data_IF_239979906908
#
_entry.id   IF_239979906908
#
_cell.length_a   1.000
_cell.length_b   1.000
_cell.length_c   1.000
_cell.angle_alpha   90.00
_cell.angle_beta   90.00
_cell.angle_gamma   90.00
#
_symmetry.space_group_name_H-M   'P 1'
#
loop_
_entity.id
_entity.type
_entity.pdbx_description
1 polymer ?
#
# COMPACT_ATOMS: atom_id res chain seq x y z
N UNK A 1 3.66 -35.44 -12.81
CA UNK A 1 3.84 -34.23 -11.90
C UNK A 1 2.88 -33.23 -12.27
N UNK A 2 2.53 -32.87 -11.02
CA UNK A 2 1.24 -31.84 -10.37
C UNK A 2 1.28 -30.56 -11.24
N UNK A 3 0.24 -29.99 -12.26
CA UNK A 3 0.21 -28.49 -12.87
C UNK A 3 0.78 -27.64 -12.15
N UNK A 4 1.76 -26.78 -12.50
CA UNK A 4 2.00 -25.52 -11.76
C UNK A 4 0.86 -24.42 -12.01
N UNK A 5 1.01 -23.67 -10.57
CA UNK A 5 0.09 -22.68 -10.84
C UNK A 5 0.75 -21.52 -11.83
N UNK A 6 -0.11 -21.17 -12.30
CA UNK A 6 0.11 -19.79 -13.20
C UNK A 6 0.31 -18.39 -12.67
N UNK A 7 1.40 -17.59 -12.24
CA UNK A 7 1.41 -16.31 -11.25
C UNK A 7 1.49 -15.11 -12.37
N UNK A 8 0.86 -14.09 -12.29
CA UNK A 8 0.78 -13.63 -12.94
C UNK A 8 1.77 -12.00 -11.41
N UNK A 9 3.40 -11.71 -11.86
CA UNK A 9 3.54 -10.54 -10.66
C UNK A 9 3.45 -9.54 -11.15
N UNK A 10 2.81 -8.38 -11.18
CA UNK A 10 2.35 -7.45 -10.89
C UNK A 10 2.59 -5.94 -10.37
N UNK A 11 3.77 -5.15 -11.24
CA UNK A 11 4.68 -4.05 -10.77
C UNK A 11 4.60 -2.34 -11.36
N UNK A 12 5.08 -1.79 -10.80
CA UNK A 12 5.43 -0.45 -11.50
C UNK A 12 4.29 0.24 -11.25
N UNK A 13 3.71 1.27 -11.93
CA UNK A 13 2.37 1.73 -11.91
C UNK A 13 2.66 3.15 -11.69
N UNK A 14 1.50 4.09 -11.76
CA UNK A 14 1.67 5.55 -11.91
C UNK A 14 1.50 6.35 -11.01
N UNK A 15 1.92 5.01 -9.71
CA UNK A 15 1.91 6.06 -8.15
C UNK A 15 3.61 7.20 -7.86
N UNK A 16 3.90 7.03 -7.02
CA UNK A 16 5.18 8.34 -6.70
C UNK A 16 6.09 6.98 -6.19
N UNK A 17 5.35 5.88 -5.59
CA UNK A 17 6.30 4.52 -5.40
C UNK A 17 6.58 3.05 -6.35
N UNK A 18 6.77 3.47 -7.65
CA UNK A 18 7.12 3.12 -8.92
C UNK A 18 8.65 2.11 -8.52
N UNK A 19 9.43 3.08 -8.33
CA UNK A 19 10.69 2.26 -8.18
C UNK A 19 10.76 1.21 -6.87
N UNK A 20 9.73 1.35 -5.77
CA UNK A 20 9.41 0.59 -4.41
C UNK A 20 9.08 -0.73 -5.31
N UNK A 21 8.45 -0.49 -6.34
CA UNK A 21 7.24 -1.39 -6.88
C UNK A 21 8.39 -2.48 -7.79
N UNK A 22 8.93 -1.94 -8.47
CA UNK A 22 10.37 -2.34 -8.94
C UNK A 22 10.86 -3.73 -8.25
N UNK A 23 11.63 -2.93 -7.07
CA UNK A 23 12.19 -3.68 -6.25
C UNK A 23 11.46 -4.84 -5.68
N UNK A 24 10.44 -4.39 -4.94
CA UNK A 24 10.00 -5.58 -4.46
C UNK A 24 9.26 -6.79 -5.53
N UNK A 25 9.26 -6.03 -6.56
CA UNK A 25 8.51 -7.14 -7.63
C UNK A 25 10.08 -8.25 -7.99
N UNK A 26 11.32 -7.80 -8.04
CA UNK A 26 12.41 -8.43 -8.59
C UNK A 26 12.94 -9.26 -7.19
N UNK A 27 12.49 -8.84 -6.38
CA UNK A 27 12.48 -9.45 -4.74
C UNK A 27 11.75 -11.12 -5.24
N UNK A 28 10.71 -10.73 -5.02
CA UNK A 28 9.41 -11.98 -5.37
C UNK A 28 9.64 -12.81 -6.41
N UNK A 29 10.13 -11.95 -7.60
CA UNK A 29 10.55 -12.92 -8.79
C UNK A 29 12.10 -14.02 -8.60
N UNK A 30 12.33 -13.41 -7.41
CA UNK A 30 14.25 -13.95 -7.12
C UNK A 30 13.48 -15.16 -5.63
N UNK A 31 12.53 -15.48 -5.34
CA UNK A 31 12.40 -15.56 -4.03
C UNK A 31 11.21 -16.53 -4.24
N UNK A 32 10.05 -16.53 -5.20
CA UNK A 32 9.16 -17.10 -5.75
C UNK A 32 9.69 -18.93 -6.32
N UNK A 33 8.73 -19.87 -5.31
CA UNK A 33 9.02 -21.46 -5.41
C UNK A 33 8.71 -22.05 -6.89
N UNK A 34 9.63 -21.93 -7.94
CA UNK A 34 9.78 -21.97 -9.24
C UNK A 34 9.36 -23.64 -9.14
N UNK A 35 9.09 -24.54 -8.43
CA UNK A 35 8.82 -25.99 -8.65
C UNK A 35 7.72 -25.83 -8.01
N UNK A 36 6.46 -24.95 -7.77
CA UNK A 36 5.33 -24.60 -7.34
C UNK A 36 4.57 -24.15 -8.93
N UNK A 37 5.33 -22.89 -8.97
CA UNK A 37 4.48 -21.83 -9.37
C UNK A 37 5.51 -21.69 -10.92
N UNK A 38 4.34 -21.35 -11.93
CA UNK A 38 4.86 -20.97 -13.53
C UNK A 38 4.44 -19.40 -13.28
N UNK A 39 5.70 -18.72 -13.56
CA UNK A 39 5.67 -16.97 -13.48
C UNK A 39 5.64 -16.31 -14.55
N UNK A 40 5.33 -15.44 -15.10
CA UNK A 40 4.63 -13.98 -16.10
C UNK A 40 4.75 -12.70 -15.21
N UNK A 41 5.66 -12.08 -15.81
CA UNK A 41 6.11 -10.59 -15.07
C UNK A 41 5.19 -9.73 -15.94
N UNK A 42 4.48 -9.01 -15.06
CA UNK A 42 3.39 -8.17 -15.69
C UNK A 42 4.18 -6.59 -14.94
N UNK A 43 4.49 -5.73 -16.09
CA UNK A 43 4.69 -4.10 -15.96
C UNK A 43 3.58 -3.30 -16.09
N UNK A 44 3.37 -2.09 -14.85
CA UNK A 44 3.37 -1.10 -16.07
C UNK A 44 4.28 0.41 -15.62
N UNK A 45 4.05 0.88 -16.70
CA UNK A 45 4.96 2.45 -16.82
C UNK A 45 4.11 3.61 -16.03
N UNK A 46 4.93 4.48 -15.91
CA UNK A 46 4.73 5.79 -15.21
C UNK A 46 3.27 6.38 -15.24
N UNK A 47 3.39 6.06 -17.38
CA UNK A 47 2.27 6.65 -18.08
C UNK A 47 0.91 5.48 -17.70
N UNK A 48 0.90 4.75 -17.22
CA UNK A 48 0.38 3.24 -16.87
C UNK A 48 -0.27 2.71 -18.82
N UNK A 49 0.91 2.36 -18.91
CA UNK A 49 0.80 1.30 -19.93
C UNK A 49 1.37 0.04 -19.33
N UNK A 50 0.74 -1.09 -19.77
CA UNK A 50 0.96 -2.30 -19.59
C UNK A 50 1.76 -3.42 -20.37
N UNK A 51 2.99 -3.86 -19.90
CA UNK A 51 3.88 -4.66 -20.56
C UNK A 51 3.77 -6.13 -20.16
N UNK A 52 3.74 -6.77 -21.19
CA UNK A 52 3.85 -8.01 -21.34
C UNK A 52 5.47 -8.80 -20.67
N UNK A 53 5.31 -10.36 -20.66
CA UNK A 53 6.44 -11.07 -20.14
C UNK A 53 8.17 -10.64 -20.65
N UNK A 54 8.36 -10.69 -22.30
CA UNK A 54 9.49 -10.16 -22.42
C UNK A 54 9.85 -8.22 -21.74
N UNK A 55 9.08 -7.74 -22.22
CA UNK A 55 9.30 -5.86 -21.84
C UNK A 55 8.98 -5.80 -20.49
N UNK A 56 8.32 -6.70 -19.65
CA UNK A 56 8.36 -6.55 -18.08
C UNK A 56 9.62 -6.73 -17.68
N UNK A 57 9.91 -7.95 -18.10
CA UNK A 57 11.90 -8.54 -17.64
C UNK A 57 12.35 -7.38 -18.01
N UNK A 58 12.78 -6.70 -19.50
CA UNK A 58 13.47 -5.79 -19.63
C UNK A 58 13.63 -4.55 -18.43
N UNK A 59 11.96 -4.42 -18.35
CA UNK A 59 11.86 -3.08 -16.89
C UNK A 59 12.68 -3.18 -15.23
N UNK A 60 12.48 -4.78 -15.48
CA UNK A 60 13.20 -5.56 -13.72
C UNK A 60 14.89 -5.80 -14.11
N UNK A 61 15.38 -5.85 -15.39
CA UNK A 61 16.67 -6.04 -15.93
C UNK A 61 17.33 -4.91 -16.09
N UNK A 62 16.53 -3.54 -16.35
CA UNK A 62 17.59 -2.51 -16.42
C UNK A 62 18.11 -2.21 -14.35
N UNK A 63 19.28 -1.97 -14.91
CA UNK A 63 20.34 -1.56 -14.19
C UNK A 63 19.32 -1.44 -12.34
N UNK A 64 19.29 -2.65 -11.67
CA UNK A 64 19.04 -2.97 -10.31
C UNK A 64 19.59 -1.61 -9.69
N UNK A 65 21.24 -1.22 -9.63
CA UNK A 65 21.67 -1.32 -9.01
C UNK A 65 21.73 0.82 -9.35
N UNK A 66 21.47 0.73 -10.32
CA UNK A 66 21.31 2.53 -11.18
C UNK A 66 19.77 3.02 -10.28
N UNK A 67 19.02 2.36 -10.15
CA UNK A 67 17.18 2.19 -9.64
C UNK A 67 17.97 2.73 -8.36
N UNK A 68 18.59 1.92 -7.04
CA UNK A 68 19.08 2.18 -5.82
C UNK A 68 19.64 3.04 -5.60
N UNK A 69 20.85 3.59 -6.83
CA UNK A 69 21.27 4.87 -6.83
C UNK A 69 20.69 6.26 -7.14
N UNK A 70 19.61 5.81 -7.77
CA UNK A 70 18.96 7.31 -8.29
C UNK A 70 17.85 7.96 -7.32
N UNK A 71 17.07 6.55 -7.04
CA UNK A 71 16.43 6.23 -5.08
C UNK A 71 16.98 7.42 -4.10
N UNK A 72 18.39 6.99 -4.06
CA UNK A 72 19.54 7.70 -3.21
C UNK A 72 19.88 9.29 -3.93
N UNK A 73 19.49 9.33 -5.24
CA UNK A 73 19.82 10.93 -5.59
C UNK A 73 18.68 11.66 -5.76
N UNK A 74 17.24 11.05 -5.24
CA UNK A 74 16.54 12.58 -5.62
C UNK A 74 16.03 13.03 -7.14
N UNK A 75 16.93 11.85 -7.79
CA UNK A 75 16.24 12.42 -9.07
C UNK A 75 14.90 11.87 -9.71
N UNK A 76 13.93 13.04 -9.84
CA UNK A 76 12.72 12.25 -10.51
C UNK A 76 12.35 12.22 -12.04
N UNK A 77 13.60 12.38 -13.02
CA UNK A 77 13.11 12.57 -14.20
C UNK A 77 14.21 11.53 -15.12
N UNK A 78 15.00 10.64 -14.88
CA UNK A 78 15.87 10.15 -15.90
C UNK A 78 16.26 8.47 -15.30
N UNK A 79 14.93 7.90 -15.85
CA UNK A 79 14.80 6.02 -15.67
C UNK A 79 15.26 5.65 -17.10
N UNK A 80 16.55 5.15 -17.29
CA UNK A 80 16.86 4.18 -18.47
C UNK A 80 15.49 3.19 -19.17
N UNK A 81 14.54 3.21 -18.14
CA UNK A 81 13.30 2.25 -18.45
C UNK A 81 12.52 3.56 -19.33
N UNK A 82 12.43 4.82 -18.90
CA UNK A 82 11.69 5.51 -19.65
C UNK A 82 11.81 5.24 -21.70
N UNK A 83 13.46 5.19 -21.83
CA UNK A 83 13.70 4.78 -23.20
C UNK A 83 13.15 3.22 -23.55
N UNK A 84 12.55 2.47 -22.86
CA UNK A 84 12.42 0.93 -23.40
C UNK A 84 11.12 1.09 -23.58
N UNK A 85 10.31 2.10 -22.62
CA UNK A 85 8.99 1.78 -22.43
C UNK A 85 8.35 2.50 -23.83
N UNK A 86 8.65 3.37 -24.57
CA UNK A 86 8.65 4.05 -25.87
C UNK A 86 7.72 2.58 -26.65
N UNK A 87 9.02 1.53 -26.76
CA UNK A 87 8.61 0.15 -27.70
C UNK A 87 7.63 -0.60 -27.55
N UNK A 88 7.18 -0.78 -26.14
CA UNK A 88 7.06 -1.60 -25.62
C UNK A 88 5.19 -2.13 -26.32
N UNK A 89 4.77 -3.11 -26.33
CA UNK A 89 3.36 -3.76 -26.76
C UNK A 89 2.18 -3.83 -25.44
N UNK A 90 1.23 -2.39 -25.74
CA UNK A 90 0.32 -2.67 -24.96
C UNK A 90 -0.44 -4.38 -25.12
N UNK A 91 -0.75 -5.07 -23.75
CA UNK A 91 -1.01 -6.32 -23.90
C UNK A 91 -2.92 -6.29 -23.30
N UNK A 92 -3.03 -5.58 -22.89
CA UNK A 92 -4.43 -5.82 -21.56
C UNK A 92 -5.42 -4.08 -22.09
N UNK A 93 -5.30 -3.54 -22.73
CA UNK A 93 -5.97 -2.17 -22.61
C UNK A 93 -5.00 -1.25 -23.34
N UNK A 94 -5.81 -0.45 -24.56
CA UNK A 94 -5.07 0.44 -25.44
C UNK A 94 -4.93 1.79 -24.73
N UNK A 95 -3.56 1.94 -25.00
CA UNK A 95 -3.45 3.53 -24.26
C UNK A 95 -4.41 4.61 -24.67
N UNK A 96 -5.34 4.82 -23.38
CA UNK A 96 -6.23 6.19 -23.65
C UNK A 96 -4.95 7.24 -23.69
N UNK A 97 -5.75 8.32 -24.71
CA UNK A 97 -4.76 9.58 -25.19
C UNK A 97 -4.95 10.20 -23.75
N UNK A 98 -3.77 11.42 -23.63
CA UNK A 98 -4.11 11.74 -22.49
C UNK A 98 -4.89 12.66 -22.51
N UNK A 99 -6.53 13.29 -21.36
CA UNK A 99 -7.21 14.06 -21.38
C UNK A 99 -7.09 15.77 -22.02
N UNK A 100 -7.54 15.72 -23.12
CA UNK A 100 -7.89 17.26 -23.56
C UNK A 100 -8.36 17.81 -22.60
N UNK A 101 -7.92 18.88 -22.25
CA UNK A 101 -8.84 20.06 -21.66
C UNK A 101 -9.96 20.56 -22.01
N UNK A 102 -10.69 20.25 -21.27
CA UNK A 102 -11.84 20.54 -21.70
C UNK A 102 -12.87 19.52 -22.75
N UNK A 103 -13.06 18.96 -23.11
CA UNK A 103 -13.96 17.79 -23.97
C UNK A 103 -15.04 17.33 -22.83
N UNK A 104 -16.19 17.54 -23.32
CA UNK A 104 -17.35 16.89 -23.00
C UNK A 104 -17.47 15.57 -22.49
N UNK A 105 -17.31 14.97 -21.68
CA UNK A 105 -17.77 13.45 -21.27
C UNK A 105 -18.77 13.07 -21.93
N UNK A 106 -18.57 12.05 -23.10
CA UNK A 106 -19.35 11.18 -24.17
C UNK A 106 -18.69 10.07 -23.83
N UNK A 107 -18.98 8.90 -23.40
CA UNK A 107 -18.46 7.58 -23.01
C UNK A 107 -18.69 7.12 -24.82
N UNK A 108 -18.17 6.76 -25.40
CA UNK A 108 -18.08 6.63 -27.20
C UNK A 108 -17.14 4.91 -26.77
N UNK A 109 -18.07 3.88 -26.60
CA UNK A 109 -17.87 2.35 -26.97
C UNK A 109 -17.15 1.95 -27.77
N UNK A 110 -15.68 1.85 -28.02
CA UNK A 110 -15.20 1.29 -29.23
C UNK A 110 -15.92 0.05 -29.60
N UNK A 111 -15.57 -0.43 -31.24
CA UNK A 111 -15.97 -1.81 -31.15
C UNK A 111 -15.24 -2.91 -31.10
N UNK A 112 -15.59 -3.75 -30.29
CA UNK A 112 -14.53 -4.84 -29.58
C UNK A 112 -13.82 -5.77 -30.87
N UNK A 113 -12.82 -5.32 -30.95
CA UNK A 113 -11.72 -6.18 -31.92
C UNK A 113 -11.77 -7.15 -30.91
N UNK A 114 -12.09 -8.58 -31.59
CA UNK A 114 -11.76 -9.95 -31.11
C UNK A 114 -12.25 -10.55 -29.64
N UNK A 115 -13.73 -11.36 -30.00
CA UNK A 115 -14.51 -12.10 -29.01
C UNK A 115 -13.21 -12.34 -27.41
N UNK A 116 -13.76 -11.99 -26.73
CA UNK A 116 -13.48 -11.91 -24.84
C UNK A 116 -14.67 -12.94 -24.51
N UNK A 117 -14.67 -14.20 -25.14
CA UNK A 117 -15.99 -14.87 -23.98
C UNK A 117 -15.61 -14.95 -22.22
N UNK A 118 -16.02 -14.32 -21.73
CA UNK A 118 -16.46 -14.16 -20.37
C UNK A 118 -16.83 -15.45 -19.80
N UNK A 119 -16.04 -16.81 -20.27
CA UNK A 119 -16.71 -18.08 -19.78
C UNK A 119 -15.76 -18.47 -18.22
N UNK A 120 -15.77 -17.96 -17.49
CA UNK A 120 -16.15 -17.80 -16.10
C UNK A 120 -14.39 -19.04 -15.37
N UNK A 121 -13.20 -18.94 -16.47
CA UNK A 121 -12.58 -20.13 -16.11
C UNK A 121 -10.87 -19.66 -16.49
N UNK A 122 -10.64 -18.23 -16.68
CA UNK A 122 -9.16 -17.64 -17.12
C UNK A 122 -9.03 -16.38 -17.64
N UNK A 123 -8.26 -15.24 -17.10
CA UNK A 123 -7.94 -13.95 -18.31
C UNK A 123 -6.55 -14.51 -18.84
N UNK A 124 -6.57 -13.91 -19.84
CA UNK A 124 -5.42 -14.63 -20.85
C UNK A 124 -4.40 -13.53 -21.09
N UNK A 125 -3.37 -13.60 -21.07
CA UNK A 125 -2.36 -12.60 -21.06
C UNK A 125 -1.41 -13.40 -22.21
N UNK A 126 -1.22 -12.66 -23.39
CA UNK A 126 -0.24 -13.83 -24.66
C UNK A 126 -0.76 -14.89 -24.94
N UNK A 127 -2.24 -15.09 -24.72
CA UNK A 127 -2.96 -16.20 -25.15
C UNK A 127 -2.95 -17.73 -23.98
N UNK A 128 -1.92 -17.46 -22.65
CA UNK A 128 -1.52 -18.28 -21.75
C UNK A 128 -2.81 -17.49 -20.74
N UNK A 129 -3.61 -18.56 -19.85
CA UNK A 129 -3.93 -18.00 -18.46
C UNK A 129 -3.64 -17.67 -17.66
N UNK A 130 -3.65 -16.98 -16.43
CA UNK A 130 -3.31 -17.23 -15.28
C UNK A 130 -4.37 -17.56 -14.08
N UNK A 131 -3.94 -18.25 -13.28
CA UNK A 131 -4.79 -18.55 -11.97
C UNK A 131 -4.97 -17.57 -10.80
N UNK A 132 -3.55 -16.92 -10.94
CA UNK A 132 -3.87 -15.92 -10.07
C UNK A 132 -2.98 -14.95 -10.11
N UNK A 133 -3.37 -13.32 -9.63
CA UNK A 133 -2.40 -12.28 -9.77
C UNK A 133 -1.58 -12.03 -8.50
N UNK A 134 -0.46 -11.24 -8.37
CA UNK A 134 0.40 -10.96 -7.36
C UNK A 134 0.83 -9.59 -7.59
N UNK A 135 -0.41 -8.95 -6.89
CA UNK A 135 0.15 -6.88 -7.31
C UNK A 135 1.31 -6.87 -5.79
N UNK A 136 2.33 -6.14 -6.59
CA UNK A 136 2.95 -5.34 -5.40
C UNK A 136 3.60 -4.48 -6.02
N UNK A 137 2.57 -3.44 -6.11
CA UNK A 137 2.12 -2.19 -6.72
C UNK A 137 1.60 -1.30 -5.35
N UNK A 138 2.84 -0.27 -4.81
CA UNK A 138 2.09 0.51 -4.15
C UNK A 138 1.93 1.72 -3.74
N UNK A 139 1.45 2.42 -3.07
CA UNK A 139 0.52 3.95 -3.10
C UNK A 139 -0.90 3.73 -4.23
N UNK A 140 -0.77 4.95 -4.42
CA UNK A 140 -2.50 5.17 -5.49
C UNK A 140 -1.91 4.40 -6.68
N UNK A 141 -3.54 3.51 -7.17
CA UNK A 141 -3.98 2.96 -7.99
C UNK A 141 -3.35 1.54 -7.95
N UNK A 142 -2.55 1.24 -6.84
CA UNK A 142 -2.05 -0.18 -6.40
C UNK A 142 -3.02 -0.43 -5.23
N UNK A 143 -2.85 0.46 -3.73
CA UNK A 143 -3.32 0.02 -2.57
C UNK A 143 -4.95 0.42 -2.43
N UNK A 144 -5.31 1.31 -3.40
CA UNK A 144 -6.34 2.09 -2.74
C UNK A 144 -7.94 1.78 -3.47
N UNK A 145 -8.20 0.33 -4.00
CA UNK A 145 -9.12 -0.25 -4.52
C UNK A 145 -9.73 -0.07 -6.23
N UNK A 146 -8.35 0.28 -6.41
CA UNK A 146 -8.64 0.83 -8.35
C UNK A 146 -8.40 -0.19 -8.95
N UNK A 147 -6.76 -0.66 -8.82
CA UNK A 147 -6.39 -2.16 -9.20
C UNK A 147 -7.63 -3.85 -9.02
N UNK A 148 -7.68 -3.50 -7.90
CA UNK A 148 -8.59 -4.69 -7.23
C UNK A 148 -10.07 -4.69 -8.01
N UNK A 149 -10.82 -3.62 -8.05
CA UNK A 149 -11.72 -3.72 -8.54
C UNK A 149 -11.88 -4.21 -10.45
N UNK A 150 -10.34 -3.64 -10.61
CA UNK A 150 -10.17 -4.34 -12.21
C UNK A 150 -9.99 -5.99 -11.95
N UNK A 151 -9.49 -6.38 -11.09
CA UNK A 151 -9.15 -7.70 -11.15
C UNK A 151 -10.79 -8.54 -10.63
N UNK A 152 -11.30 -7.96 -9.86
CA UNK A 152 -12.86 -8.12 -9.59
C UNK A 152 -13.87 -8.50 -10.60
N UNK A 153 -13.96 -7.58 -11.40
CA UNK A 153 -14.47 -7.94 -13.59
C UNK A 153 -13.89 -8.55 -14.01
N UNK A 154 -12.51 -8.87 -14.07
CA UNK A 154 -11.85 -9.53 -14.50
C UNK A 154 -12.13 -11.23 -13.77
N UNK A 155 -12.80 -11.23 -13.48
CA UNK A 155 -12.87 -12.80 -12.08
C UNK A 155 -11.98 -13.37 -11.80
N UNK A 156 -10.29 -12.47 -11.68
CA UNK A 156 -9.22 -13.33 -11.33
C UNK A 156 -8.85 -13.14 -9.93
N UNK A 157 -8.08 -14.40 -9.22
CA UNK A 157 -7.75 -14.60 -8.05
C UNK A 157 -6.48 -13.70 -7.81
N UNK A 158 -6.81 -12.67 -6.55
CA UNK A 158 -5.33 -11.81 -6.83
C UNK A 158 -4.97 -11.61 -5.15
N UNK A 159 -3.73 -11.82 -5.01
CA UNK A 159 -2.78 -11.53 -3.86
C UNK A 159 -3.47 -9.96 -2.74
N UNK A 160 -3.69 -10.44 -1.42
CA UNK A 160 -4.22 -9.03 -0.58
C UNK A 160 -5.67 -8.78 -0.44
N UNK A 161 -5.88 -7.45 -0.18
CA UNK A 161 -7.22 -7.19 0.18
C UNK A 161 -8.19 -6.77 -0.93
N UNK A 162 -9.37 -7.26 -0.87
CA UNK A 162 -10.50 -6.91 -2.01
C UNK A 162 -10.48 -5.01 -1.88
N UNK A 163 -11.34 -4.57 -2.95
CA UNK A 163 -11.94 -3.27 -3.32
C UNK A 163 -12.23 -2.71 -1.93
N UNK A 164 -12.92 -2.99 -0.91
CA UNK A 164 -13.27 -2.38 0.05
C UNK A 164 -12.07 -2.22 1.33
N UNK A 165 -11.37 -3.56 1.27
CA UNK A 165 -10.47 -3.35 2.49
C UNK A 165 -9.08 -2.45 1.88
N UNK A 166 -9.20 -2.39 0.50
CA UNK A 166 -7.62 -1.87 0.51
C UNK A 166 -8.33 -0.06 0.27
N UNK A 167 -9.25 0.20 0.02
CA UNK A 167 -10.14 1.44 -0.53
C UNK A 167 -10.11 2.13 1.10
N UNK A 168 -10.63 0.87 2.10
CA UNK A 168 -10.72 1.45 3.70
C UNK A 168 -9.47 1.96 4.33
N UNK A 169 -8.43 0.88 3.98
CA UNK A 169 -6.78 0.85 4.51
C UNK A 169 -5.83 2.03 3.78
N UNK A 170 -6.51 2.60 2.81
CA UNK A 170 -5.57 3.75 2.17
C UNK A 170 -6.14 4.82 2.89
N UNK A 171 -7.85 5.60 3.08
CA UNK A 171 -8.46 6.70 3.42
C UNK A 171 -7.86 6.58 4.99
N UNK A 172 -7.14 7.98 5.38
CA UNK A 172 -6.27 7.63 6.76
C UNK A 172 -7.91 8.41 7.85
N UNK A 173 -8.70 9.12 6.81
CA UNK A 173 -9.93 9.31 8.24
C UNK A 173 -10.96 8.42 7.89
N UNK A 174 -11.70 7.36 6.64
CA UNK A 174 -11.87 6.58 6.81
C UNK A 174 -11.48 4.85 7.44
N UNK A 175 -10.67 4.68 7.55
CA UNK A 175 -9.58 4.01 8.08
C UNK A 175 -9.87 4.53 9.92
N UNK A 176 -9.70 5.45 10.28
CA UNK A 176 -9.66 5.83 12.05
C UNK A 176 -11.05 5.62 12.38
N UNK A 177 -11.98 6.23 11.89
CA UNK A 177 -13.57 5.96 12.47
C UNK A 177 -13.91 4.69 11.70
N UNK A 178 -13.47 3.48 11.38
CA UNK A 178 -13.31 2.10 11.34
C UNK A 178 -12.76 1.57 12.77
N UNK A 179 -11.46 1.84 13.04
CA UNK A 179 -10.67 1.29 14.27
C UNK A 179 -11.48 2.79 15.87
N UNK A 180 -12.00 3.48 15.41
CA UNK A 180 -13.00 3.98 16.56
C UNK A 180 -14.10 3.51 16.93
N UNK A 181 -14.91 2.93 15.63
CA UNK A 181 -16.06 1.43 16.51
C UNK A 181 -15.68 0.56 16.36
N UNK A 182 -14.13 0.10 16.11
CA UNK A 182 -14.00 -1.16 16.63
C UNK A 182 -13.17 -0.93 18.29
N UNK A 183 -13.47 0.28 19.04
CA UNK A 183 -12.77 0.74 20.56
C UNK A 183 -11.09 1.02 19.88
N UNK A 184 -10.70 0.98 19.12
CA UNK A 184 -9.39 0.60 19.04
C UNK A 184 -8.48 1.83 19.26
N UNK A 185 -7.31 2.38 20.49
CA UNK A 185 -7.13 3.30 21.02
C UNK A 185 -6.11 4.26 19.55
N UNK A 186 -6.78 5.19 18.96
CA UNK A 186 -6.36 6.39 17.90
C UNK A 186 -6.29 7.55 18.52
N UNK A 187 -5.31 8.02 18.16
CA UNK A 187 -4.74 9.51 18.19
C UNK A 187 -5.70 10.21 17.97
N UNK A 188 -5.96 11.82 18.99
CA UNK A 188 -6.97 12.39 18.23
C UNK A 188 -6.63 13.13 17.23
N UNK A 189 -7.79 13.29 16.58
CA UNK A 189 -7.71 14.27 15.20
C UNK A 189 -8.69 14.71 14.77
N UNK A 190 -8.68 15.54 13.29
CA UNK A 190 -9.44 16.63 13.31
C UNK A 190 -9.35 15.85 11.12
N UNK A 191 -10.77 15.89 11.00
CA UNK A 191 -10.94 15.99 9.44
C UNK A 191 -11.18 16.92 8.81
N UNK A 192 -10.43 17.72 7.72
CA UNK A 192 -10.92 18.91 6.71
C UNK A 192 -10.86 18.57 5.50
N UNK A 193 -11.57 19.47 4.80
CA UNK A 193 -11.35 19.04 3.32
C UNK A 193 -11.07 20.67 3.01
N UNK A 194 -10.03 20.38 1.70
CA UNK A 194 -9.22 21.17 0.95
C UNK A 194 -10.24 22.38 0.49
N UNK A 195 -11.66 22.34 -0.04
CA UNK A 195 -12.47 23.22 -0.35
C UNK A 195 -12.75 24.59 1.22
N UNK A 196 -12.55 23.48 2.14
CA UNK A 196 -13.42 24.14 3.56
C UNK A 196 -11.88 25.29 3.71
N UNK A 197 -10.76 24.33 3.71
CA UNK A 197 -9.54 25.31 4.01
C UNK A 197 -9.26 26.60 3.10
N UNK A 198 -9.56 26.18 1.82
CA UNK A 198 -9.51 27.03 0.82
C UNK A 198 -10.96 28.43 1.06
N UNK A 199 -11.30 28.14 1.74
CA UNK A 199 -13.14 28.69 1.81
C UNK A 199 -12.85 29.94 2.69
N UNK A 200 -12.10 28.97 4.24
CA UNK A 200 -12.04 29.84 5.69
C UNK A 200 -11.37 29.38 6.36
N UNK A 201 -9.54 30.16 5.68
CA UNK A 201 -8.79 29.36 6.08
C UNK A 201 -8.56 29.57 8.22
N UNK A 202 -9.13 30.81 8.33
CA UNK A 202 -9.07 31.05 9.98
C UNK A 202 -9.50 30.66 10.54
N UNK A 203 -10.91 29.97 9.96
CA UNK A 203 -11.75 29.34 10.76
C UNK A 203 -11.38 28.09 10.90
N UNK A 204 -10.86 27.51 9.55
CA UNK A 204 -10.18 26.19 9.69
C UNK A 204 -8.84 26.17 10.90
N UNK A 205 -8.34 26.63 10.70
CA UNK A 205 -7.54 26.47 11.97
C UNK A 205 -7.98 26.67 13.27
N UNK A 206 -8.97 27.69 13.82
CA UNK A 206 -9.73 28.04 14.90
C UNK A 206 -10.07 26.34 15.34
N UNK A 207 -10.99 25.46 14.18
CA UNK A 207 -11.31 24.28 14.69
C UNK A 207 -10.26 23.50 14.82
N UNK A 208 -9.28 23.70 14.36
CA UNK A 208 -7.96 22.87 14.19
C UNK A 208 -7.07 22.85 15.79
N UNK A 209 -7.36 24.31 16.28
CA UNK A 209 -6.75 24.57 17.75
C UNK A 209 -7.81 24.22 18.65
N UNK A 210 -9.17 24.23 18.92
CA UNK A 210 -10.06 23.62 19.78
C UNK A 210 -10.08 22.68 19.39
N UNK A 211 -9.46 21.48 19.01
CA UNK A 211 -9.96 20.12 18.71
C UNK A 211 -8.25 19.51 19.12
N UNK A 212 -7.29 20.17 19.18
CA UNK A 212 -6.00 19.48 19.17
C UNK A 212 -5.01 20.75 19.77
N UNK A 213 -3.76 19.99 20.39
CA UNK A 213 -2.52 20.70 20.94
C UNK A 213 -1.24 20.30 19.84
N UNK A 214 -0.53 21.92 19.88
CA UNK A 214 0.38 21.74 19.33
C UNK A 214 1.71 20.48 19.63
N UNK A 215 2.85 19.48 19.09
CA UNK A 215 2.82 19.61 17.75
C UNK A 215 1.02 18.73 17.19
N UNK A 216 1.06 19.23 15.86
CA UNK A 216 0.13 18.55 15.23
C UNK A 216 0.67 18.04 13.68
N UNK A 217 0.51 16.71 13.21
CA UNK A 217 0.70 15.97 12.04
C UNK A 217 -0.45 16.68 10.83
N UNK A 218 -0.10 17.20 9.64
CA UNK A 218 -0.84 17.72 8.48
C UNK A 218 -0.70 16.40 7.57
N UNK A 219 -1.95 15.80 7.56
CA UNK A 219 -1.60 14.48 6.55
C UNK A 219 -2.73 14.48 5.19
N UNK A 220 -2.32 14.31 4.00
CA UNK A 220 -3.45 13.48 2.92
C UNK A 220 -3.86 12.55 3.30
N UNK A 221 -5.07 12.25 3.28
CA UNK A 221 -5.96 11.15 3.35
C UNK A 221 -5.26 10.03 2.92
N UNK A 222 -5.96 10.18 1.50
CA UNK A 222 -5.18 9.13 0.67
C UNK A 222 -3.97 9.28 -0.06
N UNK A 223 -3.09 8.84 0.50
CA UNK A 223 -1.51 9.11 -0.09
C UNK A 223 -0.48 8.39 0.94
N UNK A 224 0.36 7.57 0.30
CA UNK A 224 1.64 6.89 1.40
C UNK A 224 2.85 7.27 1.43
N UNK A 225 3.76 6.54 1.72
CA UNK A 225 5.15 7.12 1.45
C UNK A 225 5.41 8.45 2.52
N UNK A 226 4.65 8.77 3.34
CA UNK A 226 4.88 10.21 3.96
C UNK A 226 4.92 11.57 2.86
N UNK A 227 4.60 11.26 1.92
CA UNK A 227 4.16 12.22 0.86
C UNK A 227 3.56 13.21 1.18
N UNK A 228 3.70 14.57 1.15
CA UNK A 228 2.60 16.04 1.41
C UNK A 228 2.22 15.51 3.21
N UNK A 229 3.12 14.40 4.31
CA UNK A 229 3.30 14.95 5.23
C UNK A 229 3.84 16.39 5.54
N UNK A 230 3.51 17.20 7.14
CA UNK A 230 3.98 17.86 7.69
C UNK A 230 3.96 17.84 8.87
N UNK A 231 4.66 18.34 10.03
CA UNK A 231 4.62 18.33 11.75
C UNK A 231 4.29 19.61 11.41
N UNK A 232 3.59 20.47 12.53
CA UNK A 232 3.25 21.62 12.81
C UNK A 232 3.50 22.09 14.31
N UNK A 233 4.64 22.57 14.85
CA UNK A 233 4.69 22.90 15.91
C UNK A 233 4.20 24.16 16.78
N UNK A 234 3.32 25.09 15.64
CA UNK A 234 2.66 26.03 15.90
C UNK A 234 1.62 26.37 14.90
N UNK A 235 0.77 27.89 15.37
CA UNK A 235 0.23 28.36 14.12
C UNK A 235 0.42 28.58 13.06
N UNK A 236 2.22 29.19 13.13
CA UNK A 236 2.24 29.87 12.19
C UNK A 236 2.57 29.10 11.18
N UNK A 237 3.18 27.69 11.37
CA UNK A 237 3.54 26.64 10.71
C UNK A 237 2.32 25.61 10.32
N UNK A 238 0.85 25.71 10.53
CA UNK A 238 -0.07 25.08 10.07
C UNK A 238 -0.80 25.52 9.09
N UNK A 239 -0.57 26.35 8.63
CA UNK A 239 -1.34 27.37 7.67
C UNK A 239 -0.29 26.61 6.34
N UNK A 240 1.17 26.96 6.36
CA UNK A 240 1.77 25.78 5.43
C UNK A 240 1.46 24.33 5.40
N UNK A 241 1.79 24.10 6.25
CA UNK A 241 1.29 22.67 6.17
C UNK A 241 0.38 22.22 5.59
N UNK A 242 -1.26 22.57 5.87
CA UNK A 242 -2.23 22.25 5.44
C UNK A 242 -2.58 22.54 3.96
N UNK A 243 -1.68 23.77 3.32
CA UNK A 243 -1.68 24.26 1.98
C UNK A 243 -0.80 22.89 1.15
N UNK A 244 0.14 22.91 1.78
CA UNK A 244 1.12 21.53 0.96
C UNK A 244 0.53 20.29 1.01
N UNK A 245 -0.53 19.38 2.21
CA UNK A 245 -1.03 18.55 1.91
C UNK A 245 -2.49 18.32 1.03
N UNK A 246 -3.07 20.10 1.13
CA UNK A 246 -3.92 19.82 0.25
C UNK A 246 -3.76 19.93 -1.01
N UNK A 247 -2.38 20.06 -1.94
CA UNK A 247 -2.29 19.86 -3.09
C UNK A 247 -2.38 18.07 -3.36
N UNK A 248 -2.20 17.53 -2.66
CA UNK A 248 -2.19 15.91 -2.51
C UNK A 248 -3.24 15.37 -2.72
N UNK A 249 -4.42 15.61 -1.87
CA UNK A 249 -5.76 15.25 -1.67
C UNK A 249 -7.06 16.48 -1.32
N UNK A 250 -8.19 16.27 -1.45
CA UNK A 250 -9.31 16.70 -1.26
C UNK A 250 -9.42 17.18 0.03
N UNK A 251 -9.14 15.64 0.98
CA UNK A 251 -9.27 15.49 2.41
C UNK A 251 -8.09 15.70 2.97
N UNK A 252 -8.17 16.27 4.10
CA UNK A 252 -7.07 16.87 5.05
C UNK A 252 -7.37 15.52 6.44
N UNK A 253 -6.12 15.38 7.15
CA UNK A 253 -6.41 14.22 8.61
C UNK A 253 -5.51 14.83 9.52
N UNK A 254 -5.73 15.61 10.90
CA UNK A 254 -4.57 16.87 11.31
C UNK A 254 -5.10 15.81 12.39
N UNK A 255 -3.53 15.45 13.06
CA UNK A 255 -3.12 14.09 14.43
C UNK A 255 -2.80 14.89 15.20
N UNK A 256 -3.08 14.92 16.54
CA UNK A 256 -1.90 15.19 17.62
C UNK A 256 -0.97 14.32 17.82
N UNK A 257 0.18 15.14 17.77
CA UNK A 257 1.61 14.78 18.08
C UNK A 257 1.17 13.75 19.00
N UNK A 258 1.94 12.13 19.02
CA UNK A 258 2.76 11.48 19.94
C UNK A 258 4.00 11.85 20.29
N UNK A 259 4.43 11.76 21.45
CA UNK A 259 5.56 12.13 21.95
C UNK A 259 6.10 12.87 23.54
N UNK A 260 6.94 12.38 23.97
CA UNK A 260 6.93 13.15 24.89
C UNK A 260 7.80 14.41 24.89
N UNK A 261 8.48 15.11 25.97
CA UNK A 261 8.88 16.57 25.54
C UNK A 261 10.56 16.54 25.27
N UNK A 262 11.27 15.47 25.42
CA UNK A 262 12.75 15.14 25.35
C UNK A 262 12.41 13.84 23.98
N UNK A 263 11.89 13.23 23.94
CA UNK A 263 11.46 11.73 23.28
C UNK A 263 10.53 11.40 22.43
N UNK A 264 10.60 11.17 21.46
CA UNK A 264 9.68 10.71 20.12
C UNK A 264 9.07 9.99 20.61
N UNK A 265 7.99 9.36 20.13
CA UNK A 265 7.05 8.22 20.02
C UNK A 265 8.20 6.70 19.50
N UNK A 266 7.76 5.77 20.04
CA UNK A 266 8.32 4.58 19.37
C UNK A 266 7.32 4.25 18.23
N UNK A 267 7.91 3.93 17.08
CA UNK A 267 7.59 3.69 16.07
C UNK A 267 7.55 2.01 16.38
N UNK A 268 6.29 1.27 16.44
CA UNK A 268 5.70 -0.46 16.50
C UNK A 268 5.22 -0.68 14.80
N UNK A 269 5.62 -1.29 14.68
CA UNK A 269 4.75 -2.53 13.58
C UNK A 269 4.97 -4.04 13.66
N UNK A 270 3.17 -4.33 12.97
CA UNK A 270 3.11 -5.83 13.02
C UNK A 270 2.75 -6.21 11.94
N UNK A 271 3.60 -7.21 11.45
CA UNK A 271 2.82 -8.25 9.93
C UNK A 271 1.40 -8.69 10.57
N UNK A 272 0.67 -8.75 9.57
CA UNK A 272 -0.15 -9.61 9.86
C UNK A 272 -0.83 -10.16 8.83
N UNK A 273 -1.20 -11.77 8.82
CA UNK A 273 -1.25 -13.03 7.36
C UNK A 273 -2.39 -13.44 7.62
N UNK A 274 -3.21 -13.68 7.11
CA UNK A 274 -4.60 -14.58 6.19
C UNK A 274 -5.59 -13.61 6.22
N UNK A 275 -6.84 -14.54 5.65
CA UNK A 275 -8.50 -14.03 5.62
C UNK A 275 -8.82 -13.97 6.93
N UNK A 276 -10.45 -14.70 7.14
CA UNK A 276 -10.93 -14.79 8.05
C UNK A 276 -10.35 -14.46 9.47
N UNK A 277 -9.13 -15.58 9.42
CA UNK A 277 -8.74 -16.19 10.70
C UNK A 277 -7.07 -15.83 10.50
N UNK A 278 -7.18 -13.77 10.72
CA UNK A 278 -5.60 -13.72 10.56
C UNK A 278 -4.89 -13.87 11.92
N UNK A 279 -3.55 -14.48 11.70
CA UNK A 279 -2.26 -14.03 12.60
C UNK A 279 -1.87 -12.65 12.51
N UNK A 280 -1.15 -12.35 13.45
CA UNK A 280 -0.13 -11.59 14.19
C UNK A 280 1.64 -11.99 14.34
N UNK A 281 2.51 -11.03 13.34
CA UNK A 281 3.68 -11.71 13.84
C UNK A 281 4.34 -11.37 15.05
N UNK A 282 5.38 -11.80 15.15
CA UNK A 282 6.46 -10.90 16.39
C UNK A 282 6.35 -8.98 16.00
N UNK A 283 6.46 -8.51 17.48
CA UNK A 283 5.89 -6.97 16.95
C UNK A 283 7.39 -5.90 16.60
N UNK A 284 7.80 -5.70 15.68
CA UNK A 284 9.17 -5.04 15.46
C UNK A 284 9.05 -3.29 16.02
N UNK A 285 10.11 -2.53 15.62
CA UNK A 285 10.21 -1.73 15.90
C UNK A 285 11.21 -0.63 15.44
N UNK A 286 10.99 0.43 14.72
CA UNK A 286 11.35 0.99 13.87
C UNK A 286 12.06 2.45 14.40
N UNK A 287 13.58 2.40 14.66
CA UNK A 287 14.49 3.20 15.51
C UNK A 287 14.68 4.42 14.36
N UNK A 288 13.91 5.56 14.14
CA UNK A 288 13.91 6.60 13.06
C UNK A 288 15.55 7.15 13.09
N UNK A 289 16.41 6.85 11.96
CA UNK A 289 17.49 8.01 12.54
C UNK A 289 17.25 9.69 11.90
N UNK A 290 16.51 10.10 11.73
CA UNK A 290 15.89 11.57 11.55
C UNK A 290 14.72 12.17 11.87
N UNK A 291 14.52 13.09 12.34
CA UNK A 291 13.41 13.72 13.24
C UNK A 291 11.90 13.34 12.99
N UNK A 292 11.80 13.01 11.60
CA UNK A 292 10.74 12.08 10.88
C UNK A 292 10.86 11.04 9.74
N UNK A 293 10.05 10.02 9.92
CA UNK A 293 10.22 9.01 8.99
C UNK A 293 9.83 9.12 7.76
N UNK A 294 11.04 9.94 6.82
CA UNK A 294 9.88 10.54 5.84
C UNK A 294 10.42 9.43 4.21
N UNK A 295 9.98 9.53 3.17
CA UNK A 295 10.47 8.81 2.42
C UNK A 295 11.63 8.10 2.01
N UNK A 296 12.63 8.99 1.70
CA UNK A 296 14.08 9.16 2.23
C UNK A 296 14.64 8.15 3.35
N UNK A 297 13.77 8.26 4.36
CA UNK A 297 14.12 7.44 5.55
C UNK A 297 13.76 5.86 5.00
N UNK A 298 12.58 5.44 4.61
CA UNK A 298 11.89 4.57 4.42
C UNK A 298 12.75 3.55 3.56
N UNK A 299 13.23 3.96 2.48
CA UNK A 299 13.80 3.69 1.66
C UNK A 299 15.12 3.70 1.05
N UNK A 300 15.52 5.06 1.58
CA UNK A 300 16.81 5.40 0.89
C UNK A 300 18.06 5.70 1.77
N UNK A 301 17.35 5.88 3.35
CA UNK A 301 18.78 6.27 4.10
C UNK A 301 19.01 5.12 5.01
N UNK A 302 20.27 5.00 5.42
CA UNK A 302 21.26 3.91 6.21
C UNK A 302 20.64 4.21 7.46
N UNK A 303 19.88 5.46 8.29
CA UNK A 303 19.73 5.77 8.82
C UNK A 303 18.18 5.48 9.88
N UNK A 304 17.97 4.45 9.46
CA UNK A 304 16.54 3.67 10.41
C UNK A 304 17.10 2.53 10.49
N UNK A 305 17.25 1.74 12.24
CA UNK A 305 17.23 0.57 12.97
C UNK A 305 16.31 0.09 12.59
N UNK A 306 16.19 -1.65 12.22
CA UNK A 306 14.58 -2.35 12.73
C UNK A 306 15.30 -2.66 14.06
N UNK A 307 14.90 -3.21 15.01
CA UNK A 307 15.10 -3.65 15.88
C UNK A 307 13.18 -4.93 16.23
N UNK A 308 14.04 -6.38 15.82
CA UNK A 308 13.04 -7.30 15.61
C UNK A 308 13.61 -8.47 16.39
N UNK A 309 12.95 -9.28 17.49
CA UNK A 309 11.45 -8.33 18.01
C UNK A 309 12.05 -6.94 18.77
N UNK A 310 10.74 -6.05 18.99
CA UNK A 310 10.54 -4.97 19.50
C UNK A 310 10.85 -5.09 21.10
N UNK A 311 11.82 -4.23 22.20
CA UNK A 311 12.09 -4.29 23.89
C UNK A 311 10.41 -4.21 23.94
N UNK A 312 9.57 -4.82 24.17
CA UNK A 312 8.53 -5.00 25.08
C UNK A 312 8.17 -5.70 25.85
N UNK A 313 7.27 -5.34 27.42
CA UNK A 313 6.53 -6.78 28.36
C UNK A 313 5.78 -7.32 27.06
N UNK A 314 5.48 -8.58 27.93
CA UNK A 314 4.98 -9.33 27.52
C UNK A 314 3.42 -8.88 27.07
N UNK A 315 3.07 -8.36 27.98
CA UNK A 315 1.80 -7.56 28.20
C UNK A 315 1.12 -6.45 26.90
N UNK A 316 2.23 -5.57 26.47
CA UNK A 316 2.27 -4.91 25.25
C UNK A 316 2.59 -5.31 24.69
N UNK A 317 3.19 -6.77 23.91
CA UNK A 317 3.53 -7.36 22.82
C UNK A 317 2.53 -7.92 22.59
N UNK A 318 1.99 -8.61 23.51
CA UNK A 318 -0.03 -9.38 23.64
C UNK A 318 -0.89 -8.13 22.85
N UNK A 319 -1.11 -7.00 23.48
CA UNK A 319 -1.72 -6.00 23.42
C UNK A 319 -1.27 -5.21 21.46
N UNK A 320 -0.33 -5.04 21.55
CA UNK A 320 0.25 -4.45 20.15
C UNK A 320 -0.21 -5.58 18.73
N UNK A 321 -0.43 -7.10 19.22
CA UNK A 321 -0.74 -8.06 18.76
C UNK A 321 -2.52 -8.11 18.65
N UNK A 322 -2.85 -7.88 19.29
CA UNK A 322 -4.50 -8.20 19.65
C UNK A 322 -4.74 -6.95 18.72
N UNK A 323 -4.48 -5.95 18.91
CA UNK A 323 -5.05 -4.59 18.19
C UNK A 323 -4.51 -4.71 17.04
N UNK A 324 -3.64 -5.24 16.12
CA UNK A 324 -3.21 -5.57 14.62
C UNK A 324 -3.92 -6.73 14.36
N UNK A 325 -4.30 -7.18 14.86
CA UNK A 325 -5.75 -8.31 14.05
C UNK A 325 -7.23 -7.77 14.35
N UNK A 326 -7.38 -6.76 15.05
CA UNK A 326 -8.85 -5.90 15.30
C UNK A 326 -8.84 -4.95 14.55
N UNK A 327 -7.70 -4.49 14.31
CA UNK A 327 -7.43 -3.61 12.99
C UNK A 327 -7.40 -3.87 11.63
N UNK A 328 -6.76 -5.13 11.12
CA UNK A 328 -6.82 -5.75 9.85
C UNK A 328 -8.50 -6.05 10.18
N UNK A 329 -9.13 -6.54 10.73
CA UNK A 329 -10.53 -7.07 10.99
C UNK A 329 -11.36 -5.93 10.43
N UNK A 330 -11.23 -4.98 11.06
CA UNK A 330 -11.83 -4.01 11.02
C UNK A 330 -12.22 -3.28 10.04
N UNK A 331 -10.83 -2.97 9.10
CA UNK A 331 -11.22 -2.84 8.02
C UNK A 331 -11.25 -3.36 6.63
N UNK A 332 -11.65 -4.49 6.91
CA UNK A 332 -12.08 -5.91 6.18
C UNK A 332 -11.15 -6.33 5.27
N UNK A 333 -9.42 -5.99 5.82
CA UNK A 333 -8.35 -6.78 5.03
C UNK A 333 -8.48 -8.49 5.06
N UNK A 334 -7.60 -8.47 3.85
CA UNK A 334 -7.51 -9.89 3.56
C UNK A 334 -5.80 -10.34 3.15
N UNK A 335 -4.98 -11.60 3.16
CA UNK A 335 -4.13 -11.76 2.72
C UNK A 335 -2.75 -11.31 3.75
N UNK A 336 -2.93 -10.19 3.13
CA UNK A 336 -1.56 -9.06 4.65
C UNK A 336 -2.28 -7.58 4.56
N UNK A 337 -1.17 -7.76 5.58
CA UNK A 337 -1.09 -5.65 6.15
C UNK A 337 -0.02 -5.91 7.05
N UNK A 338 0.60 -4.42 7.31
CA UNK A 338 1.87 -3.51 8.14
C UNK A 338 0.68 -3.13 8.74
N UNK A 339 0.61 -3.22 10.77
CA UNK A 339 0.00 -2.36 11.12
C UNK A 339 0.80 -1.31 11.92
N UNK A 340 0.77 -0.20 11.70
CA UNK A 340 1.76 0.33 12.40
C UNK A 340 1.22 1.20 13.55
N UNK A 341 1.98 1.40 14.96
CA UNK A 341 1.37 2.47 16.12
C UNK A 341 2.45 2.99 16.70
N UNK A 342 1.92 4.15 17.44
CA UNK A 342 2.47 4.80 17.95
C UNK A 342 2.96 4.72 19.44
N UNK A 343 3.53 4.68 19.87
CA UNK A 343 3.74 4.20 21.58
C UNK A 343 4.28 5.37 22.48
N UNK A 344 3.84 6.27 23.33
CA UNK A 344 4.72 7.01 24.13
C UNK A 344 5.87 7.02 24.75
N UNK A 345 7.14 7.12 24.58
CA UNK A 345 8.40 6.92 25.22
C UNK A 345 8.43 7.42 26.44
N UNK A 346 7.39 7.88 27.25
CA UNK A 346 7.81 8.11 28.55
C UNK A 346 6.02 8.04 29.19
N UNK A 347 6.19 8.17 30.72
CA UNK A 347 4.73 7.66 31.72
C UNK A 347 3.79 6.70 31.28
N UNK A 348 2.83 6.87 31.05
CA UNK A 348 1.87 5.41 31.17
C UNK A 348 2.27 4.47 29.83
N UNK A 349 3.32 5.15 28.71
CA UNK A 349 3.58 3.96 27.73
C UNK A 349 2.01 3.90 27.08
N UNK A 350 1.22 4.52 26.54
CA UNK A 350 -0.30 4.63 26.13
C UNK A 350 0.27 4.01 24.44
N UNK A 351 -0.31 3.18 23.68
CA UNK A 351 -0.34 2.17 22.22
C UNK A 351 -1.12 3.28 21.61
N UNK A 352 -1.18 3.68 20.38
CA UNK A 352 -1.93 4.13 19.69
C UNK A 352 -1.68 3.26 18.14
N UNK A 353 -2.69 2.94 17.88
CA UNK A 353 -2.84 2.75 16.09
C UNK A 353 -2.77 3.79 15.39
N UNK A 354 -1.56 3.69 14.43
CA UNK A 354 -1.60 4.87 13.07
C UNK A 354 -2.36 4.72 12.18
N UNK A 355 -1.58 3.30 11.60
CA UNK A 355 -2.79 2.64 10.11
C UNK A 355 -2.23 1.52 9.91
N UNK A 356 -3.14 1.35 9.11
CA UNK A 356 -2.74 -0.32 8.12
C UNK A 356 -1.91 -0.05 6.77
N UNK A 357 -1.28 -0.68 6.43
CA UNK A 357 -0.67 -0.96 4.95
C UNK A 357 -1.09 -1.94 4.82
N UNK A 358 -2.05 -1.95 3.43
CA UNK A 358 -2.23 -2.98 2.88
C UNK A 358 -1.62 -3.75 2.02
N UNK A 359 -0.49 -3.29 1.64
CA UNK A 359 0.22 -3.35 0.16
C UNK A 359 2.16 -3.13 0.77
N UNK A 360 2.39 -3.66 1.93
CA UNK A 360 3.58 -2.97 2.67
C UNK A 360 4.70 -3.09 1.30
N UNK A 361 5.42 -1.86 1.59
CA UNK A 361 7.08 -2.80 1.45
C UNK A 361 7.46 -4.37 1.02
N UNK A 362 7.72 -5.27 -0.02
CA UNK A 362 7.72 -6.83 -0.38
C UNK A 362 9.51 -7.10 -0.30
N UNK A 363 10.39 -6.31 -0.43
CA UNK A 363 11.29 -6.55 -0.47
C UNK A 363 12.11 -7.39 0.69
N UNK A 364 12.86 -8.48 0.56
CA UNK A 364 13.43 -9.60 2.18
C UNK A 364 13.84 -8.52 3.04
N UNK A 365 14.26 -7.07 2.69
CA UNK A 365 14.79 -6.12 4.12
C UNK A 365 13.68 -5.28 4.49
N UNK A 366 12.61 -5.03 3.70
CA UNK A 366 11.29 -4.84 4.21
C UNK A 366 11.07 -5.43 5.26
N UNK A 367 10.18 -4.44 6.35
CA UNK A 367 9.85 -5.46 7.70
C UNK A 367 8.76 -6.35 7.80
N UNK A 368 7.94 -5.74 6.48
CA UNK A 368 6.86 -7.14 6.61
C UNK A 368 7.18 -8.76 6.22
N UNK A 369 8.72 -8.73 5.54
CA UNK A 369 8.60 -10.29 5.71
C UNK A 369 9.44 -10.55 6.78
N UNK A 370 10.67 -9.39 7.10
CA UNK A 370 11.45 -9.58 8.16
C UNK A 370 10.42 -10.21 9.33
N UNK A 371 9.55 -9.75 10.05
CA UNK A 371 8.60 -9.47 10.81
C UNK A 371 8.09 -11.26 10.85
N UNK A 372 7.92 -11.66 9.87
CA UNK A 372 7.43 -13.30 9.39
C UNK A 372 8.56 -13.97 9.59
N UNK A 373 9.88 -14.16 8.94
CA UNK A 373 10.85 -14.72 9.64
C UNK A 373 11.25 -14.46 10.97
N UNK A 374 11.32 -13.41 11.85
CA UNK A 374 11.76 -13.62 12.87
C UNK A 374 9.89 -14.16 13.68
N UNK A 375 8.73 -14.53 13.14
CA UNK A 375 8.02 -15.63 13.54
C UNK A 375 8.04 -16.72 13.27
N UNK A 376 8.97 -17.29 12.60
CA UNK A 376 9.32 -18.55 11.76
C UNK A 376 8.90 -19.17 10.25
N UNK A 377 8.56 -18.00 9.53
CA UNK A 377 7.86 -18.14 8.44
C UNK A 377 8.90 -17.60 7.34
N UNK A 378 9.65 -18.27 6.60
CA UNK A 378 10.61 -18.05 5.82
C UNK A 378 10.57 -17.09 4.31
N UNK A 379 10.81 -15.84 4.22
CA UNK A 379 10.22 -15.65 2.66
C UNK A 379 9.88 -16.07 1.09
N UNK A 380 10.33 -17.13 1.29
CA UNK A 380 10.24 -18.41 0.14
C UNK A 380 8.68 -18.88 0.53
N UNK A 381 8.33 -19.10 1.77
CA UNK A 381 7.14 -19.95 2.59
C UNK A 381 6.00 -18.93 2.07
N UNK A 382 6.22 -17.61 2.76
CA UNK A 382 5.12 -16.34 2.82
C UNK A 382 4.82 -15.71 1.61
N UNK A 383 5.54 -16.08 0.42
CA UNK A 383 5.00 -16.07 -0.99
C UNK A 383 4.09 -16.90 -1.02
N UNK A 384 4.12 -18.02 -0.88
CA UNK A 384 3.67 -19.54 -1.21
C UNK A 384 2.27 -18.91 -0.61
N UNK A 385 2.31 -19.19 1.15
CA UNK A 385 0.95 -18.67 1.31
C UNK A 385 0.60 -17.70 1.12
N UNK A 386 0.80 -16.89 0.58
CA UNK A 386 -0.14 -15.32 0.22
C UNK A 386 -0.94 -15.54 -0.99
N UNK A 387 -0.04 -16.51 -2.11
CA UNK A 387 -0.63 -17.15 -2.91
C UNK A 387 -2.42 -18.18 -2.90
N UNK A 388 -1.66 -18.58 -2.24
CA UNK A 388 -2.93 -19.71 -1.52
C UNK A 388 -4.32 -18.97 -0.84
N UNK A 389 -4.10 -17.99 0.10
CA UNK A 389 -5.11 -17.60 0.53
C UNK A 389 -5.81 -16.14 -0.65
N UNK A 390 -4.87 -15.96 -1.37
CA UNK A 390 -5.37 -15.30 -2.36
C UNK A 390 -6.45 -16.11 -3.20
N UNK A 391 -5.90 -17.59 -3.36
CA UNK A 391 -7.04 -18.91 -3.91
C UNK A 391 -7.80 -19.36 -2.84
N UNK A 392 -7.86 -19.07 -2.00
CA UNK A 392 -9.14 -19.54 -0.72
C UNK A 392 -9.92 -18.18 -0.79
N UNK A 393 -9.45 -17.19 -0.74
CA UNK A 393 -10.76 -16.19 -0.75
C UNK A 393 -11.57 -16.02 -2.04
N UNK A 394 -10.86 -16.33 -3.36
CA UNK A 394 -11.21 -16.12 -4.43
C UNK A 394 -12.41 -17.49 -4.66
N UNK A 395 -12.09 -18.40 -4.40
CA UNK A 395 -13.00 -19.67 -4.22
C UNK A 395 -14.34 -19.62 -3.12
N UNK A 396 -13.55 -18.92 -1.87
CA UNK A 396 -15.27 -18.65 -1.04
C UNK A 396 -15.83 -17.36 -1.74
N UNK A 397 -15.20 -16.16 -2.32
CA UNK A 397 -16.12 -15.56 -3.38
C UNK A 397 -17.26 -15.66 -4.52
N UNK A 398 -16.40 -17.26 -5.35
CA UNK A 398 -17.01 -17.18 -6.34
C UNK A 398 -18.45 -18.46 -5.97
N UNK A 399 -18.84 -18.52 -4.50
CA UNK A 399 -19.87 -19.18 -4.16
C UNK A 399 -20.92 -18.14 -4.02
N UNK A 400 -20.72 -17.13 -4.41
CA UNK A 400 -21.86 -16.02 -3.74
C UNK A 400 -22.50 -15.95 -5.18
N UNK A 401 -23.71 -16.18 -5.41
CA UNK A 401 -24.89 -15.95 -6.16
C UNK A 401 -25.35 -14.41 -6.82
N UNK A 402 -24.98 -13.60 -7.69
CA UNK A 402 -25.06 -12.58 -8.13
C UNK A 402 -26.28 -12.74 -9.03
N UNK A 403 -26.72 -13.31 -9.43
CA UNK A 403 -28.30 -13.23 -10.42
C UNK A 403 -29.74 -14.09 -9.44
N UNK A 404 -30.52 -13.81 -9.59
CA UNK A 404 -31.79 -14.27 -8.98
C UNK A 404 -31.96 -15.74 -9.88
N UNK A 405 -32.04 -16.47 -9.21
CA UNK A 405 -32.62 -17.62 -9.61
C UNK A 405 -33.71 -17.43 -9.83
N UNK A 406 -34.57 -17.95 -11.81
CA UNK A 406 -35.17 -17.76 -12.01
C UNK A 406 -36.95 -18.78 -11.79
#
# INVERSE_FOLDING_TARGET
>A
MAKKLRVGILFGGRSGEHEVSLLSAASVLNAIDRSKFDVTPIGITKQGQWLAAADASNLLEGDQSAVARRLRAGDPDTTPGAKLLHDGIPTLFPPEPPPAPHAKAGIQLAPAASETRLDGQSTRLDGKSLDVLFPVLHGTFGEDGTIQGLFELAGIAYVGSGVLGSSAGMDKDVMKRLFANARLPIVRHVTLLRADWEKSPRKSIAQIEAALKYPVFVKPANLGSSVGISKAHNRKELGPALTLASRYDRKLVIEAGVGGKKRKARELEVAVLGNDSPQASVVGEIIPGKEFYDYEAKYLSEGSIPVIPAKLTKAQTKQVREMAVAAFKACDLSGLARVDFLMEPDGKHRIFLNEVNTMPGFTQISMYPKLWQATGVPYKDLITRLIELALERHAEKTRTTYTRDE
#
